data_IF_144964378400
#
_entry.id   IF_144964378400
#
_cell.length_a   1.000
_cell.length_b   1.000
_cell.length_c   1.000
_cell.angle_alpha   90.00
_cell.angle_beta   90.00
_cell.angle_gamma   90.00
#
_symmetry.space_group_name_H-M   'P 1'
#
loop_
_entity.id
_entity.type
_entity.pdbx_description
1 polymer ?
#
# COMPACT_ATOMS: atom_id res chain seq x y z
N UNK A 1 -12.81 9.39 19.74
CA UNK A 1 -14.05 9.59 18.77
C UNK A 1 -14.12 9.04 17.44
N UNK A 2 -12.77 9.12 16.97
CA UNK A 2 -12.63 8.86 15.38
C UNK A 2 -12.38 7.33 15.06
N UNK A 3 -12.23 6.68 15.75
CA UNK A 3 -12.05 5.37 15.72
C UNK A 3 -13.59 4.99 15.64
N UNK A 4 -14.70 5.23 16.72
CA UNK A 4 -16.10 4.64 16.40
C UNK A 4 -16.94 5.25 15.67
N UNK A 5 -16.46 6.74 14.99
CA UNK A 5 -17.18 7.23 13.71
C UNK A 5 -16.43 6.50 12.58
N UNK A 6 -15.25 6.29 12.15
CA UNK A 6 -14.29 5.11 11.52
C UNK A 6 -14.90 4.01 11.09
N UNK A 7 -15.51 3.12 12.46
CA UNK A 7 -15.82 2.43 13.25
C UNK A 7 -17.59 1.88 12.33
N UNK A 8 -18.14 2.90 12.41
CA UNK A 8 -19.64 2.60 11.93
C UNK A 8 -19.42 2.97 10.08
N UNK A 9 -18.71 4.00 10.06
CA UNK A 9 -18.55 3.88 8.30
C UNK A 9 -18.02 2.58 7.93
N UNK A 10 -17.28 1.89 8.32
CA UNK A 10 -16.57 0.47 8.01
C UNK A 10 -17.86 -0.49 7.46
N UNK A 11 -18.71 -0.72 9.10
CA UNK A 11 -19.81 -1.35 9.34
C UNK A 11 -20.69 -1.00 7.97
N UNK A 12 -20.98 -0.29 8.37
CA UNK A 12 -21.95 0.65 6.95
C UNK A 12 -21.40 -0.13 5.37
N UNK A 13 -20.26 0.03 5.42
CA UNK A 13 -19.65 0.02 3.78
C UNK A 13 -20.09 -2.13 4.00
N UNK A 14 -19.49 -2.72 4.90
CA UNK A 14 -19.40 -4.21 5.30
C UNK A 14 -20.95 -4.49 4.78
N UNK A 15 -22.30 -3.75 5.44
CA UNK A 15 -23.50 -4.53 5.61
C UNK A 15 -24.18 -3.89 4.10
N UNK A 16 -23.73 -3.23 3.39
CA UNK A 16 -23.65 -2.48 1.79
C UNK A 16 -23.34 -3.31 1.33
N UNK A 17 -21.96 -3.81 1.36
CA UNK A 17 -21.27 -5.04 0.44
C UNK A 17 -22.49 -7.09 0.42
N UNK A 18 -22.78 -6.71 1.45
CA UNK A 18 -23.70 -8.07 2.26
C UNK A 18 -24.61 -7.63 1.12
N UNK A 19 -25.73 -6.71 1.06
CA UNK A 19 -26.58 -6.26 0.98
C UNK A 19 -26.70 -6.45 -0.86
N UNK A 20 -25.57 -5.85 -1.34
CA UNK A 20 -25.71 -5.76 -2.82
C UNK A 20 -25.75 -7.27 -3.27
N UNK A 21 -24.51 -7.67 -2.48
CA UNK A 21 -24.44 -9.43 -3.31
C UNK A 21 -25.55 -10.19 -2.91
N UNK A 22 -26.19 -10.13 -1.97
CA UNK A 22 -27.53 -10.50 -1.98
C UNK A 22 -28.58 -10.11 -3.02
N UNK A 23 -28.41 -9.06 -3.43
CA UNK A 23 -29.76 -8.69 -4.64
C UNK A 23 -28.91 -8.96 -6.14
N UNK A 24 -27.47 -9.03 -6.05
CA UNK A 24 -27.27 -9.62 -7.08
C UNK A 24 -27.55 -11.20 -7.35
N UNK A 25 -27.08 -11.68 -6.87
CA UNK A 25 -27.71 -13.17 -6.35
C UNK A 25 -29.04 -13.22 -6.41
N UNK A 26 -29.90 -13.07 -6.44
CA UNK A 26 -30.93 -13.08 -6.17
C UNK A 26 -31.95 -12.41 -7.43
N UNK A 27 -31.48 -11.39 -8.11
CA UNK A 27 -32.58 -10.66 -9.73
C UNK A 27 -30.96 -10.75 -10.82
N UNK A 28 -30.33 -11.06 -10.65
CA UNK A 28 -29.12 -11.31 -11.81
C UNK A 28 -28.04 -12.38 -12.02
N UNK A 29 -28.77 -13.76 -11.29
CA UNK A 29 -27.98 -14.54 -10.88
C UNK A 29 -26.50 -15.01 -11.54
N UNK A 30 -25.77 -13.49 -10.74
CA UNK A 30 -23.86 -13.61 -10.87
C UNK A 30 -23.45 -13.55 -9.69
N UNK A 31 -22.30 -14.38 -9.94
CA UNK A 31 -21.84 -14.49 -8.56
C UNK A 31 -20.33 -12.72 -8.77
N UNK A 32 -20.90 -12.27 -7.90
CA UNK A 32 -19.70 -10.61 -7.67
C UNK A 32 -18.42 -11.23 -7.64
N UNK A 33 -17.11 -10.61 -8.19
CA UNK A 33 -16.38 -11.17 -8.06
C UNK A 33 -15.96 -10.21 -6.67
N UNK A 34 -14.35 -11.00 -6.21
CA UNK A 34 -13.59 -9.98 -4.80
C UNK A 34 -13.28 -9.12 -5.37
N UNK A 35 -13.12 -8.45 -6.54
CA UNK A 35 -12.79 -7.21 -6.54
C UNK A 35 -13.49 -5.97 -6.49
N UNK A 36 -14.84 -5.90 -6.66
CA UNK A 36 -16.06 -5.31 -6.43
C UNK A 36 -16.24 -5.16 -5.27
N UNK A 37 -16.22 -6.12 -4.41
CA UNK A 37 -16.53 -6.21 -3.09
C UNK A 37 -15.42 -6.11 -2.41
N UNK A 38 -14.12 -5.27 -2.76
CA UNK A 38 -13.16 -5.16 -2.12
C UNK A 38 -12.89 -3.20 -2.34
N UNK A 39 -14.12 -3.19 -3.34
CA UNK A 39 -14.45 -1.54 -3.41
C UNK A 39 -15.14 -0.73 -2.05
N UNK A 40 -16.12 -1.46 -1.78
CA UNK A 40 -17.08 -1.26 -0.81
C UNK A 40 -16.35 -0.94 0.40
N UNK A 41 -15.19 -1.33 0.81
CA UNK A 41 -14.11 -1.10 1.91
C UNK A 41 -13.14 0.02 1.53
N UNK A 42 -13.47 1.15 2.10
CA UNK A 42 -12.37 2.69 1.98
C UNK A 42 -11.38 2.03 2.96
N UNK A 43 -9.93 1.74 2.26
CA UNK A 43 -8.71 1.30 2.96
C UNK A 43 -7.77 2.83 3.85
N UNK A 44 -8.85 3.54 3.73
CA UNK A 44 -8.48 5.11 4.16
C UNK A 44 -9.02 5.00 5.70
N UNK A 45 -9.79 4.38 5.93
CA UNK A 45 -10.53 4.17 7.43
C UNK A 45 -10.28 3.11 7.72
N UNK A 46 -9.41 1.91 7.40
CA UNK A 46 -8.93 0.85 7.70
C UNK A 46 -7.89 0.97 8.46
N UNK A 47 -6.73 2.41 7.35
CA UNK A 47 -5.31 3.20 8.30
C UNK A 47 -5.70 3.68 9.45
N UNK A 48 -6.57 4.39 9.23
CA UNK A 48 -7.08 5.54 10.57
C UNK A 48 -7.57 4.60 11.69
N UNK A 49 -8.37 3.83 11.28
CA UNK A 49 -8.63 2.92 12.77
C UNK A 49 -7.48 2.26 13.37
N UNK A 50 -6.42 1.33 12.59
CA UNK A 50 -4.81 1.13 13.16
C UNK A 50 -4.58 2.25 13.60
N UNK A 51 -3.81 3.19 13.06
CA UNK A 51 -3.40 4.36 13.77
C UNK A 51 -4.42 5.06 15.33
N UNK A 52 -5.27 4.96 15.12
CA UNK A 52 -6.18 4.95 16.20
C UNK A 52 -5.66 3.97 17.65
N UNK A 53 -5.69 2.63 16.90
CA UNK A 53 -5.55 1.77 17.83
C UNK A 53 -3.90 2.01 18.47
N UNK A 54 -3.05 1.98 17.29
CA UNK A 54 -1.74 2.32 18.69
C UNK A 54 -1.62 3.80 18.80
N UNK A 55 -2.64 4.94 18.64
CA UNK A 55 -2.37 5.75 19.37
C UNK A 55 -3.11 5.64 21.09
N UNK A 56 -4.41 4.98 21.21
CA UNK A 56 -5.00 4.73 22.15
C UNK A 56 -3.82 3.70 23.14
N UNK A 57 -3.74 2.42 22.58
CA UNK A 57 -2.56 2.06 23.52
C UNK A 57 -1.23 2.46 23.74
N UNK A 58 -0.40 3.21 23.08
CA UNK A 58 0.95 3.94 23.46
C UNK A 58 0.51 4.73 24.43
N UNK A 59 -0.54 5.59 24.05
CA UNK A 59 -1.05 6.84 25.26
C UNK A 59 -1.12 6.09 26.33
N UNK A 60 -2.20 5.26 26.49
CA UNK A 60 -2.17 4.03 28.25
C UNK A 60 -0.52 3.74 28.11
N UNK A 61 0.00 3.42 27.99
CA UNK A 61 1.25 3.00 27.95
C UNK A 61 2.29 4.02 28.62
N UNK A 62 1.91 5.13 27.56
CA UNK A 62 2.60 6.95 28.31
C UNK A 62 1.98 7.08 29.69
N UNK A 63 0.95 7.61 29.96
CA UNK A 63 0.13 7.28 31.69
C UNK A 63 0.56 6.34 32.43
N UNK A 64 0.99 5.41 32.17
CA UNK A 64 1.26 4.23 32.78
C UNK A 64 2.85 4.47 33.24
N UNK A 65 3.70 5.11 32.75
CA UNK A 65 4.91 4.90 32.72
C UNK A 65 4.70 6.84 33.68
N UNK A 66 4.12 7.63 33.31
CA UNK A 66 3.91 9.00 34.32
C UNK A 66 3.73 8.25 35.74
N UNK A 67 2.80 7.53 35.72
CA UNK A 67 2.06 7.22 37.27
C UNK A 67 3.16 5.94 37.83
N UNK A 68 4.25 6.16 37.53
CA UNK A 68 5.65 5.32 37.30
C UNK A 68 5.18 3.86 37.94
N UNK A 69 4.28 3.30 37.43
CA UNK A 69 4.24 2.23 37.36
C UNK A 69 4.97 1.02 36.06
N UNK A 70 5.38 1.38 35.04
CA UNK A 70 6.60 0.73 34.29
C UNK A 70 6.98 1.78 33.61
N UNK A 71 8.71 1.22 33.08
CA UNK A 71 9.59 2.05 32.16
C UNK A 71 9.88 1.60 30.74
N UNK A 72 8.65 1.13 30.12
CA UNK A 72 8.84 0.72 28.80
C UNK A 72 8.83 1.83 27.71
N UNK A 73 9.49 3.12 27.90
CA UNK A 73 9.87 4.01 26.72
C UNK A 73 10.11 3.36 25.59
N UNK A 74 10.66 2.31 24.91
CA UNK A 74 10.94 2.19 23.45
C UNK A 74 9.55 1.71 22.80
N UNK A 75 8.43 1.06 23.48
CA UNK A 75 7.38 0.68 22.90
C UNK A 75 6.50 1.59 22.81
N UNK A 76 6.65 2.53 23.58
CA UNK A 76 5.57 3.86 23.72
C UNK A 76 5.97 4.91 22.70
N UNK A 77 7.36 4.85 22.24
CA UNK A 77 8.01 5.74 21.72
C UNK A 77 7.72 5.33 19.93
N UNK A 78 7.72 3.61 19.88
CA UNK A 78 7.40 2.75 18.53
C UNK A 78 5.96 3.44 18.15
N UNK A 79 4.82 3.59 19.29
CA UNK A 79 3.83 2.82 18.97
C UNK A 79 3.31 4.44 18.96
N UNK A 80 3.63 5.62 19.43
CA UNK A 80 3.21 6.86 19.49
C UNK A 80 3.82 7.29 17.96
N UNK A 81 5.01 7.02 17.76
CA UNK A 81 5.53 7.10 16.23
C UNK A 81 4.83 7.14 15.44
N UNK A 82 4.84 5.74 15.43
CA UNK A 82 4.39 5.28 13.84
C UNK A 82 2.73 5.48 13.79
N UNK A 83 1.81 5.75 15.06
CA UNK A 83 0.45 6.12 15.16
C UNK A 83 0.55 7.52 14.56
N UNK A 84 1.77 8.79 14.87
CA UNK A 84 2.02 9.63 13.99
C UNK A 84 1.85 9.46 12.40
N UNK A 85 2.88 8.75 11.90
CA UNK A 85 3.36 8.69 10.58
C UNK A 85 1.90 8.20 10.16
N UNK A 86 1.25 6.95 10.39
CA UNK A 86 -0.03 6.71 9.97
C UNK A 86 -1.10 7.72 9.88
N UNK A 87 -1.23 8.81 11.05
CA UNK A 87 -1.78 10.04 10.67
C UNK A 87 -1.44 10.99 9.39
N UNK A 88 -0.26 11.18 9.42
CA UNK A 88 0.34 11.86 8.51
C UNK A 88 0.25 11.38 6.81
N UNK A 89 0.02 10.19 6.91
CA UNK A 89 -0.25 9.20 5.64
C UNK A 89 -1.84 9.42 5.39
N UNK A 90 -2.31 9.02 6.32
CA UNK A 90 -3.95 9.45 6.51
C UNK A 90 -4.61 10.92 5.94
N UNK A 91 -3.52 12.08 5.91
CA UNK A 91 -3.58 13.68 5.31
C UNK A 91 -3.71 13.14 4.02
N UNK A 92 -3.07 12.39 3.39
CA UNK A 92 -2.88 12.37 1.77
C UNK A 92 -4.23 11.87 0.86
N UNK A 93 -5.16 10.99 2.02
CA UNK A 93 -6.86 10.69 1.70
C UNK A 93 -7.27 12.42 1.54
N UNK A 94 -7.04 13.80 2.14
CA UNK A 94 -7.24 14.75 2.04
C UNK A 94 -7.04 15.20 0.69
N UNK A 95 -6.32 15.18 0.24
CA UNK A 95 -5.35 15.53 -1.67
C UNK A 95 -6.09 15.27 -2.52
N UNK A 96 -6.46 13.45 -2.43
CA UNK A 96 -7.31 12.61 -3.07
C UNK A 96 -8.67 13.80 -3.95
N UNK A 97 -9.31 14.45 -2.81
CA UNK A 97 -10.28 15.20 -3.22
C UNK A 97 -10.27 16.39 -4.59
N UNK A 98 -8.41 16.64 -4.74
CA UNK A 98 -8.51 17.61 -5.84
C UNK A 98 -7.88 16.68 -6.99
N UNK A 99 -8.93 16.51 -7.82
CA UNK A 99 -8.64 16.15 -9.12
C UNK A 99 -6.89 15.79 -9.70
N UNK A 100 -6.12 16.72 -9.63
CA UNK A 100 -4.85 16.59 -10.04
C UNK A 100 -3.92 15.69 -8.85
N UNK A 101 -4.00 15.73 -8.16
CA UNK A 101 -3.49 14.95 -7.05
C UNK A 101 -4.14 13.30 -6.83
N UNK A 102 -5.42 13.42 -7.66
CA UNK A 102 -6.22 11.88 -7.35
C UNK A 102 -5.74 11.07 -8.34
N UNK A 103 -5.25 11.71 -9.25
CA UNK A 103 -4.21 10.67 -10.57
C UNK A 103 -3.31 10.35 -10.47
N UNK A 104 -2.45 11.25 -9.20
CA UNK A 104 -1.06 10.14 -8.85
C UNK A 104 -1.59 9.07 -7.74
N UNK A 105 -2.25 9.31 -7.14
CA UNK A 105 -2.90 8.29 -5.68
C UNK A 105 -3.26 7.53 -6.63
N UNK A 106 -4.35 7.16 -7.78
CA UNK A 106 -4.73 6.23 -8.26
C UNK A 106 -3.86 5.29 -9.31
N UNK A 107 -2.80 6.51 -10.21
CA UNK A 107 -1.53 5.63 -10.45
C UNK A 107 -0.93 4.68 -9.77
N UNK A 108 -0.03 4.99 -8.61
CA UNK A 108 0.26 4.91 -7.72
C UNK A 108 -0.42 3.24 -6.90
N UNK A 109 -1.73 3.16 -7.03
CA UNK A 109 -2.78 2.37 -6.10
C UNK A 109 -2.51 1.15 -7.93
N UNK A 110 -2.72 1.73 -9.03
CA UNK A 110 -2.92 0.55 -10.25
C UNK A 110 -1.49 0.37 -10.28
N UNK A 111 -0.31 0.75 -10.09
CA UNK A 111 0.98 0.54 -9.78
C UNK A 111 1.26 -0.43 -9.36
N UNK A 112 0.72 -0.50 -7.74
CA UNK A 112 0.97 -1.05 -6.69
C UNK A 112 1.23 -2.86 -6.87
N UNK A 113 0.20 -3.45 -7.46
CA UNK A 113 -0.11 -4.82 -7.43
C UNK A 113 1.39 -5.63 -8.76
N UNK A 114 1.37 -4.47 -9.44
CA UNK A 114 2.56 -5.11 -10.73
C UNK A 114 4.14 -4.90 -10.28
N UNK A 115 4.46 -3.62 -9.54
CA UNK A 115 5.30 -3.68 -8.64
C UNK A 115 5.56 -4.40 -7.18
N UNK A 116 4.76 -5.08 -6.81
CA UNK A 116 5.14 -5.87 -5.90
C UNK A 116 5.51 -7.65 -6.82
N UNK A 117 5.11 -7.65 -7.73
CA UNK A 117 5.71 -8.80 -8.52
C UNK A 117 6.66 -8.66 -8.67
N UNK A 118 6.81 -7.94 -9.52
CA UNK A 118 8.50 -7.19 -9.81
C UNK A 118 9.36 -7.37 -8.80
N UNK A 119 9.33 -6.50 -7.14
CA UNK A 119 9.86 -6.59 -6.67
C UNK A 119 10.24 -8.19 -5.75
N UNK A 120 9.47 -9.02 -5.99
CA UNK A 120 9.40 -10.54 -5.27
C UNK A 120 10.36 -10.76 -6.37
N UNK A 121 10.81 -10.84 -7.54
CA UNK A 121 11.40 -10.99 -8.66
C UNK A 121 12.78 -10.85 -8.65
N UNK A 122 12.90 -9.86 -7.94
CA UNK A 122 13.96 -8.61 -7.81
C UNK A 122 14.39 -9.74 -6.49
N UNK A 123 14.05 -9.47 -5.37
CA UNK A 123 14.44 -10.15 -4.01
C UNK A 123 14.42 -11.47 -3.49
N UNK A 124 13.97 -12.45 -4.71
CA UNK A 124 14.96 -13.72 -4.84
C UNK A 124 16.88 -13.80 -5.68
N UNK A 125 16.67 -12.27 -6.71
CA UNK A 125 18.32 -12.03 -6.94
C UNK A 125 19.22 -11.35 -5.73
N UNK A 126 18.24 -10.39 -5.17
CA UNK A 126 18.70 -9.50 -4.33
C UNK A 126 19.31 -10.78 -2.82
N UNK A 127 18.56 -11.61 -2.44
CA UNK A 127 19.07 -12.78 -1.72
C UNK A 127 20.02 -13.66 -2.31
N UNK A 128 20.12 -13.85 -3.15
CA UNK A 128 21.29 -14.99 -3.58
C UNK A 128 23.08 -13.55 -3.63
N UNK A 129 22.69 -12.60 -3.88
CA UNK A 129 23.39 -11.53 -4.02
C UNK A 129 24.13 -11.77 -2.34
N UNK A 130 22.90 -11.33 -1.33
CA UNK A 130 23.06 -11.21 0.09
C UNK A 130 24.06 -12.72 0.68
N UNK A 131 23.43 -13.66 0.45
CA UNK A 131 24.10 -15.28 0.61
C UNK A 131 25.42 -15.27 0.37
N UNK A 132 25.46 -14.97 -1.01
CA UNK A 132 27.27 -15.09 -1.88
C UNK A 132 27.90 -13.95 -1.00
N UNK A 133 27.49 -12.78 -0.89
CA UNK A 133 28.99 -11.48 -0.51
C UNK A 133 29.14 -12.21 1.28
N UNK A 134 27.52 -12.83 2.14
CA UNK A 134 27.76 -13.48 3.39
C UNK A 134 28.59 -14.56 3.07
N UNK A 135 28.74 -15.21 2.66
CA UNK A 135 29.69 -16.23 2.95
C UNK A 135 30.98 -15.92 2.36
N UNK A 136 31.26 -15.28 1.24
CA UNK A 136 32.48 -15.54 0.58
C UNK A 136 33.29 -14.04 1.43
N UNK A 137 32.47 -13.04 1.33
CA UNK A 137 33.17 -11.76 2.07
C UNK A 137 33.16 -11.62 3.57
N UNK A 138 32.34 -12.02 3.59
CA UNK A 138 31.67 -12.32 5.61
C UNK A 138 33.13 -12.12 6.62
N UNK A 139 34.32 -13.23 5.92
CA UNK A 139 35.67 -13.29 6.91
C UNK A 139 36.66 -11.86 6.62
N UNK A 140 36.53 -11.41 5.67
CA UNK A 140 37.26 -10.33 4.97
C UNK A 140 36.46 -9.19 5.07
N UNK A 141 35.29 -8.25 5.68
CA UNK A 141 35.10 -7.33 5.39
C UNK A 141 33.82 -7.19 6.87
N UNK A 142 33.50 -5.97 7.40
CA UNK A 142 33.06 -5.87 8.11
C UNK A 142 31.45 -5.45 8.44
N UNK A 143 31.35 -5.15 7.00
CA UNK A 143 29.77 -4.81 6.68
C UNK A 143 29.53 -6.49 6.01
N UNK A 144 30.14 -7.39 5.85
CA UNK A 144 29.66 -8.58 5.51
C UNK A 144 29.74 -9.47 6.27
N UNK A 145 29.67 -9.10 7.83
CA UNK A 145 29.77 -10.32 8.47
C UNK A 145 28.20 -10.79 9.56
N UNK A 146 27.35 -10.14 9.06
CA UNK A 146 26.05 -10.75 9.32
C UNK A 146 25.03 -10.02 8.04
N UNK A 147 24.29 -11.49 7.76
CA UNK A 147 23.17 -11.42 6.97
C UNK A 147 22.31 -9.82 6.81
N UNK A 148 21.87 -9.66 8.02
CA UNK A 148 21.37 -8.11 8.08
C UNK A 148 22.29 -6.80 7.33
N UNK A 149 23.39 -6.68 8.23
CA UNK A 149 24.56 -5.48 7.67
C UNK A 149 24.73 -5.57 5.80
N UNK A 150 24.65 -7.20 5.62
CA UNK A 150 25.11 -7.33 4.33
C UNK A 150 23.80 -6.35 3.47
N UNK A 151 22.69 -7.26 3.98
CA UNK A 151 21.60 -6.01 3.08
C UNK A 151 21.34 -4.78 3.37
N UNK A 152 22.06 -3.91 4.95
CA UNK A 152 21.72 -2.86 4.69
C UNK A 152 23.29 -2.14 3.55
N UNK A 153 24.13 -2.73 3.74
CA UNK A 153 25.55 -2.36 2.81
C UNK A 153 24.94 -2.64 1.11
N UNK A 154 24.05 -3.87 0.76
CA UNK A 154 24.02 -3.80 -0.79
C UNK A 154 22.74 -2.95 -1.06
N UNK A 155 21.61 -2.51 0.19
CA UNK A 155 20.53 -1.69 -0.08
C UNK A 155 21.47 -0.23 0.14
N UNK A 156 22.54 0.23 0.83
CA UNK A 156 22.96 1.63 0.63
C UNK A 156 23.38 1.86 -0.44
N UNK A 157 24.34 0.50 -1.38
CA UNK A 157 25.00 0.37 -2.79
C UNK A 157 23.72 0.71 -4.12
N UNK A 158 22.63 0.30 -3.61
CA UNK A 158 22.07 0.46 -4.79
C UNK A 158 21.02 2.10 -5.09
N UNK A 159 21.45 2.65 -3.35
CA UNK A 159 20.49 3.78 -3.55
C UNK A 159 22.71 4.90 -3.74
N UNK A 160 23.36 4.35 -4.35
CA UNK A 160 24.78 5.14 -4.43
C UNK A 160 25.45 5.99 -3.55
N UNK A 161 25.49 4.88 -2.15
CA UNK A 161 25.84 5.48 -1.07
C UNK A 161 26.84 4.75 -0.46
N UNK A 162 27.96 4.97 -0.02
CA UNK A 162 29.15 4.06 0.05
C UNK A 162 30.41 3.62 -0.69
N UNK A 163 29.70 3.73 -1.72
CA UNK A 163 30.13 2.92 -3.22
C UNK A 163 31.72 2.49 -2.90
N UNK A 164 32.65 3.94 -3.02
CA UNK A 164 34.35 3.88 -3.34
C UNK A 164 34.18 2.99 -1.86
N UNK A 165 33.70 3.35 -0.38
CA UNK A 165 34.61 3.29 0.89
C UNK A 165 34.61 1.56 1.19
N UNK A 166 33.51 0.67 0.24
CA UNK A 166 33.41 -0.64 -0.22
C UNK A 166 34.35 -1.27 -0.73
N UNK A 167 34.48 -0.48 -1.81
CA UNK A 167 35.38 -0.71 -2.63
C UNK A 167 37.30 -0.90 -1.84
N UNK A 168 37.58 0.08 -1.29
CA UNK A 168 38.89 0.52 -0.60
C UNK A 168 38.75 -0.44 0.60
N UNK A 169 37.79 -0.70 1.39
CA UNK A 169 37.55 -2.04 2.15
C UNK A 169 38.68 -2.89 1.99
N UNK A 170 37.98 -3.51 0.17
CA UNK A 170 38.53 -4.45 0.10
C UNK A 170 40.63 -5.01 -0.12
N UNK A 171 40.61 -3.61 -0.61
CA UNK A 171 41.98 -3.70 -1.01
C UNK A 171 42.99 -4.31 -0.38
N UNK A 172 42.99 -4.53 1.09
CA UNK A 172 43.78 -5.55 2.52
C UNK A 172 43.63 -6.30 1.88
N UNK A 173 42.58 -7.38 1.33
CA UNK A 173 42.86 -8.56 1.20
C UNK A 173 43.34 -9.78 -0.04
N UNK A 174 43.11 -11.41 0.39
CA UNK A 174 44.23 -11.76 -0.96
C UNK A 174 43.91 -11.59 -1.98
N UNK A 175 44.58 -11.44 -3.11
CA UNK A 175 44.38 -11.12 -4.87
C UNK A 175 43.02 -11.99 -5.32
N UNK A 176 42.92 -13.53 -4.57
CA UNK A 176 41.88 -13.57 -5.44
C UNK A 176 40.57 -13.33 -4.66
N UNK A 177 40.12 -12.97 -3.33
CA UNK A 177 39.16 -12.33 -3.24
C UNK A 177 38.88 -11.01 -3.14
N UNK A 178 39.75 -10.07 -3.89
CA UNK A 178 39.78 -9.01 -3.79
C UNK A 178 39.39 -8.62 -5.68
N UNK A 179 39.99 -9.72 -6.22
CA UNK A 179 39.05 -9.74 -7.61
C UNK A 179 37.65 -10.15 -7.73
N UNK A 180 37.28 -11.33 -6.83
CA UNK A 180 35.99 -11.93 -6.88
C UNK A 180 35.05 -10.63 -6.53
N UNK A 181 35.47 -9.82 -5.07
CA UNK A 181 34.68 -8.62 -4.67
C UNK A 181 34.76 -7.80 -5.65
N UNK A 182 35.83 -7.48 -6.54
CA UNK A 182 35.32 -6.38 -7.69
C UNK A 182 34.22 -6.70 -8.81
N UNK A 183 34.38 -7.84 -9.31
CA UNK A 183 33.71 -8.60 -9.88
C UNK A 183 32.14 -8.54 -9.17
N UNK A 184 31.82 -8.74 -8.31
CA UNK A 184 30.60 -9.29 -7.24
C UNK A 184 30.11 -7.98 -7.25
N UNK A 185 30.59 -6.49 -6.61
CA UNK A 185 30.32 -5.05 -6.47
C UNK A 185 29.73 -4.84 -7.80
N UNK A 186 30.59 -4.80 -8.97
CA UNK A 186 30.55 -4.85 -10.33
C UNK A 186 29.21 -4.53 -11.12
N UNK A 187 28.93 -6.54 -10.51
CA UNK A 187 27.87 -7.01 -11.39
C UNK A 187 26.65 -6.40 -10.69
N UNK A 188 26.56 -6.32 -9.09
CA UNK A 188 25.33 -6.13 -8.18
C UNK A 188 25.74 -4.34 -8.54
N UNK A 189 26.12 -3.91 -8.73
CA UNK A 189 25.86 -2.33 -8.85
C UNK A 189 25.25 -2.02 -10.28
N UNK A 190 25.87 -2.91 -11.55
CA UNK A 190 25.44 -2.65 -12.77
C UNK A 190 24.41 -3.48 -13.15
N UNK A 191 23.75 -4.14 -12.37
CA UNK A 191 22.49 -4.48 -12.74
C UNK A 191 21.59 -4.27 -11.94
N UNK A 192 21.27 -3.90 -10.45
CA UNK A 192 20.84 -3.11 -9.41
C UNK A 192 20.37 -1.81 -9.83
N UNK A 193 21.15 -0.81 -10.54
CA UNK A 193 21.13 0.60 -10.57
C UNK A 193 20.84 0.60 -12.11
N UNK A 194 21.32 0.10 -13.07
CA UNK A 194 21.28 0.34 -14.58
C UNK A 194 19.90 -0.61 -15.18
N UNK A 195 19.81 -1.72 -14.73
CA UNK A 195 18.32 -2.80 -15.21
C UNK A 195 17.59 -2.51 -14.09
N UNK A 196 17.50 -2.90 -13.04
CA UNK A 196 16.01 -3.37 -11.95
C UNK A 196 15.48 -1.62 -12.10
N UNK A 197 16.34 -0.48 -11.41
CA UNK A 197 16.07 0.44 -11.23
C UNK A 197 15.00 1.01 -12.57
N UNK A 198 15.96 1.21 -13.41
CA UNK A 198 15.02 1.60 -14.63
C UNK A 198 14.24 1.35 -14.89
N UNK A 199 14.10 -0.34 -14.88
CA UNK A 199 12.90 -1.38 -15.26
C UNK A 199 11.32 -0.63 -14.31
N UNK A 200 12.05 -0.42 -12.71
CA UNK A 200 11.27 0.21 -11.66
C UNK A 200 10.42 1.12 -12.36
N UNK A 201 11.24 1.83 -12.67
CA UNK A 201 10.93 3.51 -13.11
C UNK A 201 10.00 3.51 -14.29
N UNK A 202 10.34 2.40 -15.37
CA UNK A 202 9.50 2.28 -16.53
C UNK A 202 7.93 1.79 -16.26
N UNK A 203 8.07 0.75 -15.32
CA UNK A 203 6.86 0.52 -15.01
C UNK A 203 5.81 1.52 -14.09
N UNK A 204 6.47 2.42 -13.59
CA UNK A 204 5.66 3.11 -12.52
C UNK A 204 5.07 4.24 -13.60
N UNK A 205 5.70 4.87 -14.53
CA UNK A 205 5.59 5.33 -15.76
C UNK A 205 4.35 5.01 -16.73
N UNK A 206 4.75 3.57 -17.21
CA UNK A 206 4.07 2.65 -17.92
C UNK A 206 2.07 2.72 -17.10
N UNK A 207 2.40 2.92 -15.81
CA UNK A 207 0.81 2.47 -15.05
C UNK A 207 0.55 4.20 -15.26
N UNK A 208 1.48 5.50 -14.97
CA UNK A 208 1.22 6.72 -14.86
C UNK A 208 0.52 7.18 -16.54
N UNK A 209 1.28 6.51 -17.72
CA UNK A 209 0.86 6.89 -18.93
C UNK A 209 -0.53 6.23 -19.15
N UNK A 210 -1.20 5.19 -18.75
CA UNK A 210 -2.19 3.97 -18.93
C UNK A 210 -3.02 4.61 -18.02
N UNK A 211 -2.96 5.80 -17.01
CA UNK A 211 -4.12 6.33 -16.31
C UNK A 211 -4.40 7.49 -16.67
N UNK A 212 -3.68 8.52 -17.27
CA UNK A 212 -3.97 9.59 -18.29
C UNK A 212 -4.65 9.56 -19.20
N UNK A 213 -3.67 7.99 -20.12
CA UNK A 213 -4.53 7.84 -21.10
C UNK A 213 -6.51 7.82 -20.79
N UNK A 214 -6.61 7.06 -20.04
CA UNK A 214 -8.20 6.14 -19.37
C UNK A 214 -8.63 7.81 -18.89
N UNK A 215 -8.05 8.66 -18.36
CA UNK A 215 -8.91 10.20 -18.38
C UNK A 215 -9.50 10.85 -19.52
N UNK A 216 -8.30 10.82 -20.05
CA UNK A 216 -8.89 11.03 -21.50
C UNK A 216 -9.74 10.55 -22.67
N UNK A 217 -10.09 9.74 -22.80
CA UNK A 217 -11.31 8.11 -23.40
C UNK A 217 -12.42 8.52 -22.16
N UNK A 218 -13.70 7.90 -22.86
CA UNK A 218 -14.70 7.57 -22.02
C UNK A 218 -14.73 6.51 -20.76
N UNK A 219 -14.05 6.52 -19.55
CA UNK A 219 -14.27 5.55 -18.65
C UNK A 219 -14.76 4.28 -19.09
N UNK A 220 -13.57 2.94 -18.92
CA UNK A 220 -14.42 1.29 -18.85
C UNK A 220 -14.93 1.29 -17.40
N UNK A 221 -16.56 1.50 -17.64
CA UNK A 221 -17.22 1.44 -16.80
C UNK A 221 -17.42 0.17 -15.89
N UNK A 222 -17.13 0.22 -14.61
CA UNK A 222 -17.06 -1.40 -13.72
C UNK A 222 -18.60 -1.54 -13.93
N UNK A 223 -19.21 -2.84 -13.80
CA UNK A 223 -20.63 -3.11 -14.14
C UNK A 223 -21.41 -2.46 -12.35
N UNK A 224 -20.73 -2.02 -11.53
CA UNK A 224 -20.92 -1.78 -10.11
C UNK A 224 -21.69 0.14 -10.58
N UNK A 225 -20.40 0.78 -11.39
CA UNK A 225 -20.42 1.76 -11.67
C UNK A 225 -21.69 2.27 -12.91
N UNK A 226 -22.15 1.16 -13.64
CA UNK A 226 -22.88 0.96 -14.47
C UNK A 226 -24.02 1.08 -13.72
N UNK A 227 -24.50 0.08 -12.59
CA UNK A 227 -25.56 0.15 -11.91
C UNK A 227 -25.68 1.26 -11.36
N UNK A 228 -24.93 2.21 -10.87
CA UNK A 228 -25.17 3.07 -10.10
C UNK A 228 -25.22 4.42 -11.36
N UNK A 229 -24.61 4.32 -12.71
CA UNK A 229 -25.16 5.41 -13.64
C UNK A 229 -26.64 4.69 -14.67
N UNK A 230 -27.05 3.96 -14.01
CA UNK A 230 -28.81 3.78 -14.27
C UNK A 230 -29.66 3.71 -13.32
N UNK A 231 -29.55 4.49 -12.39
CA UNK A 231 -30.16 5.26 -11.58
C UNK A 231 -30.00 6.40 -11.77
N UNK A 232 -30.63 7.13 -12.48
CA UNK A 232 -31.04 8.72 -12.32
C UNK A 232 -31.60 9.87 -11.27
N UNK A 233 -31.72 9.00 -10.24
CA UNK A 233 -32.14 9.02 -9.14
C UNK A 233 -31.83 10.53 -8.53
N UNK A 234 -31.69 11.88 -8.51
CA UNK A 234 -30.87 12.97 -7.91
C UNK A 234 -31.00 12.52 -5.99
N UNK A 235 -29.96 12.92 -5.78
CA UNK A 235 -29.86 12.86 -3.80
C UNK A 235 -31.02 13.38 -3.23
N UNK A 236 -31.77 14.57 -3.80
CA UNK A 236 -32.77 15.04 -3.47
C UNK A 236 -34.19 14.34 -4.22
N UNK A 237 -34.35 13.72 -4.50
CA UNK A 237 -35.28 13.20 -4.50
C UNK A 237 -35.98 11.99 -3.42
N UNK A 238 -37.07 12.88 -2.96
CA UNK A 238 -37.65 12.66 -1.55
C UNK A 238 -38.03 11.49 -1.54
N UNK A 239 -37.71 10.05 -1.99
CA UNK A 239 -37.88 8.87 -1.96
C UNK A 239 -37.13 8.24 -0.69
N UNK A 240 -36.49 8.53 -0.32
CA UNK A 240 -35.09 8.43 0.43
C UNK A 240 -35.55 9.04 2.09
N UNK A 241 -35.85 10.16 2.33
CA UNK A 241 -36.58 10.94 3.64
C UNK A 241 -38.01 10.60 4.37
N UNK A 242 -38.26 9.56 4.94
CA UNK A 242 -39.64 9.38 5.43
C UNK A 242 -39.52 8.47 6.52
N UNK A 243 -40.02 8.49 7.69
CA UNK A 243 -40.40 7.65 8.65
C UNK A 243 -41.41 6.89 8.37
N UNK A 244 -41.24 5.69 8.86
CA UNK A 244 -42.42 4.57 8.63
C UNK A 244 -43.81 4.77 8.41
N UNK A 245 -44.39 4.85 7.21
CA UNK A 245 -45.65 5.47 7.24
C UNK A 245 -46.40 4.16 6.06
N UNK A 246 -47.60 3.29 6.89
CA UNK A 246 -48.01 2.31 6.09
C UNK A 246 -48.49 2.58 4.54
N UNK A 247 -48.24 2.34 3.16
CA UNK A 247 -48.63 1.80 2.28
C UNK A 247 -47.91 1.28 1.07
N UNK A 248 -48.20 0.00 0.53
CA UNK A 248 -47.95 -0.91 -0.64
C UNK A 248 -47.46 0.30 -1.88
N UNK A 249 -46.64 0.33 -2.59
CA UNK A 249 -46.24 -0.17 -3.85
C UNK A 249 -45.32 -0.45 -3.89
N UNK A 250 -45.61 -2.03 -4.21
CA UNK A 250 -43.82 -2.88 -4.87
C UNK A 250 -43.74 -2.65 -5.95
N UNK A 251 -44.83 -2.13 -7.13
CA UNK A 251 -45.24 -2.55 -8.13
C UNK A 251 -45.21 -1.98 -9.37
N UNK A 252 -44.55 -0.97 -9.29
CA UNK A 252 -44.21 0.37 -10.59
C UNK A 252 -42.60 0.72 -10.99
N UNK A 253 -42.44 -0.36 -10.76
CA UNK A 253 -40.99 -0.83 -11.14
C UNK A 253 -40.17 -1.52 -12.63
N UNK A 254 -41.76 -2.32 -12.54
CA UNK A 254 -41.17 -2.90 -13.67
C UNK A 254 -42.49 -2.62 -14.59
N UNK A 255 -41.96 -1.55 -15.46
CA UNK A 255 -42.84 -1.03 -16.79
C UNK A 255 -42.61 0.25 -16.76
N UNK A 256 -40.78 0.33 -17.68
CA UNK A 256 -40.86 1.87 -18.68
C UNK A 256 -40.08 1.05 -19.63
N UNK A 257 -40.42 1.22 -21.01
CA UNK A 257 -39.71 0.10 -22.17
C UNK A 257 -37.99 0.56 -22.36
#
# INVERSE_FOLDING_TARGET
MSLLLCGRSVLRGVLLQHEYVQFFKHRLIRRVSLGDRMEFINGWYLLLIIGDTFTIIGSFIKISIESKNSSSYDMCGILLGTSTLLVWVGVIRYFSFFQKYNILIVTLRAAFPNVIRFCCCVAAIYMGYCFCGWVVLGPYHAKFRSLSMVSQCLFSLINGDDMFVTFAAMERSGPLVWVFSQVYLYTFISLFIYMVLSLFIALITGAYDTITAQTKEPVRVSALHLFISECDDTPSSGRFRGPEGSSCSFLYCCCCE
#
